data_IF_240908149921
#
_entry.id   IF_240908149921
#
_cell.length_a   1.000
_cell.length_b   1.000
_cell.length_c   1.000
_cell.angle_alpha   90.00
_cell.angle_beta   90.00
_cell.angle_gamma   90.00
#
_symmetry.space_group_name_H-M   'P 1'
#
loop_
_entity.id
_entity.type
_entity.pdbx_description
1 polymer ?
#
# COMPACT_ATOMS: atom_id res chain seq x y z
N UNK A 1 -2.37 -1.50 -15.82
CA UNK A 1 -2.73 -2.38 -15.10
C UNK A 1 -3.15 -2.26 -13.63
N UNK A 2 -3.92 -3.34 -13.29
CA UNK A 2 -4.28 -2.90 -11.73
C UNK A 2 -3.09 -3.78 -11.34
N UNK A 3 -2.41 -3.69 -9.78
CA UNK A 3 -1.87 -4.69 -9.12
C UNK A 3 -3.18 -5.63 -8.24
N UNK A 4 -2.60 -6.98 -7.87
CA UNK A 4 -3.70 -7.21 -6.79
C UNK A 4 -3.31 -6.77 -5.51
N UNK A 5 -4.55 -6.58 -4.32
CA UNK A 5 -4.36 -6.28 -2.67
C UNK A 5 -3.27 -6.63 -2.36
N UNK A 6 -2.40 -8.01 -2.43
CA UNK A 6 -1.55 -8.46 -1.59
C UNK A 6 -0.41 -7.73 -2.50
N UNK A 7 -0.23 -7.74 -3.67
CA UNK A 7 1.17 -6.63 -3.82
C UNK A 7 0.90 -5.02 -3.52
N UNK A 8 -0.68 -4.55 -3.82
CA UNK A 8 -0.63 -3.30 -2.68
C UNK A 8 0.17 -3.09 -1.72
N UNK A 9 -0.69 -4.48 -0.73
CA UNK A 9 0.03 -4.56 1.01
C UNK A 9 1.74 -4.53 0.84
N UNK A 10 2.71 -5.41 0.04
CA UNK A 10 3.70 -5.41 -0.02
C UNK A 10 4.59 -4.06 -0.12
N UNK A 11 3.97 -3.61 -1.06
CA UNK A 11 4.61 -1.92 -1.46
C UNK A 11 4.28 -0.69 -0.48
N UNK A 12 2.88 -0.70 0.11
CA UNK A 12 2.84 -0.11 1.57
C UNK A 12 3.97 -0.34 2.59
N UNK A 13 4.30 -2.18 2.81
CA UNK A 13 4.99 -2.46 3.51
C UNK A 13 6.64 -2.15 3.58
N UNK A 14 6.80 -2.35 2.01
CA UNK A 14 8.29 -2.17 1.62
C UNK A 14 8.72 -0.74 1.79
N UNK A 15 7.67 0.40 1.48
CA UNK A 15 7.85 1.57 1.75
C UNK A 15 8.40 2.02 3.33
N UNK A 16 7.81 1.28 3.83
CA UNK A 16 7.89 1.86 5.21
C UNK A 16 8.93 1.11 6.09
N UNK A 17 9.68 0.04 4.89
CA UNK A 17 10.97 -0.29 5.46
C UNK A 17 10.68 -1.46 6.25
N UNK A 18 8.99 -1.74 6.43
CA UNK A 18 9.18 -3.22 7.26
C UNK A 18 9.32 -4.60 7.02
N UNK A 19 9.40 -5.51 7.72
CA UNK A 19 9.40 -6.82 7.69
C UNK A 19 7.78 -7.24 7.77
N UNK A 20 7.37 -8.36 7.46
CA UNK A 20 5.98 -8.86 7.98
C UNK A 20 5.71 -8.66 9.40
N UNK A 21 6.43 -9.23 10.17
CA UNK A 21 6.31 -9.54 11.65
C UNK A 21 6.42 -8.39 12.11
N UNK A 22 7.41 -7.08 11.97
CA UNK A 22 7.50 -5.74 12.29
C UNK A 22 6.24 -5.20 11.94
N UNK A 23 5.50 -5.44 10.74
CA UNK A 23 4.20 -4.28 10.51
C UNK A 23 3.42 -5.49 11.57
N UNK A 24 2.74 -6.67 11.54
CA UNK A 24 2.09 -7.48 11.95
C UNK A 24 2.24 -6.76 13.29
N UNK A 25 3.07 -6.73 14.05
CA UNK A 25 3.11 -6.28 15.57
C UNK A 25 2.72 -4.61 15.56
N UNK A 26 2.68 -3.81 14.61
CA UNK A 26 2.60 -2.74 14.90
C UNK A 26 1.06 -2.71 14.70
N UNK A 27 0.14 -3.46 13.99
CA UNK A 27 -1.26 -3.07 14.28
C UNK A 27 -2.05 -4.25 14.65
N UNK A 28 -0.98 -4.99 15.37
CA UNK A 28 -1.50 -6.67 15.73
C UNK A 28 -2.40 -7.28 15.22
N UNK A 29 -2.04 -7.68 14.38
CA UNK A 29 -2.45 -8.97 13.65
C UNK A 29 -1.62 -9.79 13.41
N UNK A 30 -2.48 -11.40 13.74
CA UNK A 30 -1.98 -12.41 13.22
C UNK A 30 -0.86 -12.45 11.68
N UNK A 31 0.42 -13.21 12.29
CA UNK A 31 1.38 -12.98 11.10
C UNK A 31 0.66 -13.78 9.57
N UNK A 32 0.42 -15.23 10.22
CA UNK A 32 -0.42 -16.08 8.98
C UNK A 32 -1.57 -15.83 8.55
N UNK A 33 -2.24 -14.98 9.21
CA UNK A 33 -3.30 -13.81 8.75
C UNK A 33 -2.45 -13.03 7.50
N UNK A 34 -1.95 -12.61 8.07
CA UNK A 34 -1.41 -11.78 7.00
C UNK A 34 -0.30 -11.13 6.01
N UNK A 35 0.43 -12.38 6.46
CA UNK A 35 1.00 -13.53 5.36
C UNK A 35 -0.03 -14.06 4.00
N UNK A 36 -1.16 -14.41 4.44
CA UNK A 36 -2.14 -14.73 3.68
C UNK A 36 -2.86 -13.57 2.28
N UNK A 37 -2.72 -12.32 3.35
CA UNK A 37 -3.34 -10.92 2.39
C UNK A 37 -2.32 -10.99 1.53
N UNK A 38 -0.91 -10.72 1.42
CA UNK A 38 0.16 -10.85 0.80
C UNK A 38 0.48 -11.34 -0.35
N UNK A 39 -0.30 -12.64 -0.06
CA UNK A 39 0.40 -13.98 -1.22
C UNK A 39 -1.17 -14.04 -2.06
N UNK A 40 -2.09 -13.42 -1.69
CA UNK A 40 -3.51 -13.10 -2.19
C UNK A 40 -4.41 -14.29 -1.88
N UNK A 41 -3.91 -15.36 -0.37
CA UNK A 41 -4.71 -16.55 -0.45
C UNK A 41 -5.73 -16.00 0.03
N UNK A 42 -6.09 -14.59 0.58
CA UNK A 42 -7.32 -14.55 1.40
C UNK A 42 -7.08 -12.89 1.02
N UNK A 43 -8.60 -12.44 1.22
CA UNK A 43 -8.67 -10.53 0.96
C UNK A 43 -8.77 -10.38 2.66
N UNK A 44 -7.80 -9.00 2.65
CA UNK A 44 -8.41 -8.27 3.94
C UNK A 44 -9.69 -8.28 4.24
N UNK A 45 -9.50 -8.03 5.23
CA UNK A 45 -11.22 -7.84 6.02
C UNK A 45 -11.03 -6.68 6.29
N UNK A 46 -12.32 -5.84 6.45
CA UNK A 46 -12.32 -4.20 6.52
C UNK A 46 -11.56 -4.74 8.07
N UNK A 47 -12.02 -5.42 9.36
CA UNK A 47 -11.46 -5.12 10.73
C UNK A 47 -10.08 -4.93 10.46
N UNK A 48 -9.25 -5.64 9.79
CA UNK A 48 -8.08 -5.96 10.00
C UNK A 48 -7.58 -4.50 8.85
N UNK A 49 -8.17 -4.30 7.98
CA UNK A 49 -7.93 -2.58 6.88
C UNK A 49 -8.44 -1.45 8.35
N UNK A 50 -8.86 -1.95 9.09
CA UNK A 50 -8.89 -0.72 10.11
C UNK A 50 -7.94 -0.69 10.59
N UNK A 51 -7.28 -1.44 11.08
CA UNK A 51 -6.67 -1.95 12.27
C UNK A 51 -4.87 -1.09 11.23
N UNK A 52 -5.09 -1.35 9.88
CA UNK A 52 -3.85 -1.16 9.32
C UNK A 52 -4.22 1.03 8.98
N UNK A 53 -4.95 1.38 8.06
CA UNK A 53 -5.41 2.40 8.12
C UNK A 53 -5.40 3.31 9.39
N UNK A 54 -5.76 2.96 10.41
CA UNK A 54 -5.69 3.50 11.67
C UNK A 54 -4.73 4.00 12.30
N UNK A 55 -3.41 3.22 11.62
CA UNK A 55 -2.34 3.09 12.47
C UNK A 55 -1.56 4.51 11.49
N UNK A 56 -0.81 5.76 12.48
CA UNK A 56 -0.90 7.26 11.97
C UNK A 56 0.22 6.47 10.30
N UNK A 57 1.05 5.51 10.72
CA UNK A 57 2.07 5.36 9.76
C UNK A 57 1.62 4.95 8.17
N UNK A 58 0.47 4.36 8.70
CA UNK A 58 -0.07 3.79 6.97
C UNK A 58 -1.44 4.35 6.36
N UNK A 59 -1.73 5.73 7.55
CA UNK A 59 -3.11 6.30 7.38
C UNK A 59 -3.05 6.89 5.85
N UNK A 60 -1.80 7.12 5.18
CA UNK A 60 -1.49 8.24 4.19
C UNK A 60 -1.73 7.47 3.09
N UNK A 61 -2.15 5.80 2.83
CA UNK A 61 -1.86 4.99 2.10
C UNK A 61 -3.52 4.70 1.67
N UNK A 62 -4.36 5.39 2.44
CA UNK A 62 -5.51 4.54 2.65
C UNK A 62 -6.42 4.90 1.15
N UNK A 63 -6.62 6.04 0.37
CA UNK A 63 -7.26 6.16 -0.56
C UNK A 63 -6.45 5.62 -2.05
N UNK A 64 -5.46 5.42 -2.00
CA UNK A 64 -4.58 5.04 -2.65
C UNK A 64 -5.08 3.02 -2.42
N UNK A 65 -4.83 2.74 -1.64
CA UNK A 65 -5.13 1.06 -1.27
C UNK A 65 -6.71 0.82 -1.95
N UNK A 66 -7.33 1.57 -1.34
CA UNK A 66 -9.02 1.52 -1.51
C UNK A 66 -9.36 1.70 -2.76
N UNK A 67 -8.79 2.70 -2.92
CA UNK A 67 -9.25 3.42 -4.63
C UNK A 67 -8.65 3.65 -5.45
N UNK A 68 -7.42 3.70 -5.74
CA UNK A 68 -6.23 3.72 -6.92
C UNK A 68 -6.11 5.50 -6.70
N UNK A 69 -6.99 6.14 -5.50
CA UNK A 69 -6.80 7.14 -5.75
C UNK A 69 -5.70 8.39 -4.67
N UNK A 70 -4.74 9.40 -5.38
CA UNK A 70 -4.15 10.06 -4.16
C UNK A 70 -4.43 10.94 -4.01
N UNK A 71 -4.42 12.37 -2.85
CA UNK A 71 -5.09 13.96 -2.80
C UNK A 71 -3.81 14.31 -1.47
N UNK A 72 -2.58 15.00 -2.57
CA UNK A 72 -1.59 15.22 -1.94
C UNK A 72 -2.04 16.29 -0.84
N UNK A 73 -2.93 17.22 -0.87
CA UNK A 73 -3.45 18.53 -0.36
C UNK A 73 -4.07 17.62 1.17
N UNK A 74 -4.42 16.11 1.16
CA UNK A 74 -4.88 15.93 2.48
C UNK A 74 -4.25 14.68 3.13
N UNK A 75 -2.90 14.45 2.53
CA UNK A 75 -1.91 13.60 2.83
C UNK A 75 -2.03 12.60 1.80
N UNK A 76 -3.05 12.07 1.49
CA UNK A 76 -3.06 10.84 0.62
C UNK A 76 -2.19 10.62 -0.46
N UNK A 77 -1.11 9.45 -0.31
CA UNK A 77 -0.14 9.29 -1.32
C UNK A 77 0.24 8.52 -1.90
N UNK A 78 0.59 7.78 -3.10
CA UNK A 78 1.18 6.55 -3.12
C UNK A 78 2.50 5.63 -2.07
N UNK A 79 2.44 4.56 -2.33
CA UNK A 79 4.01 4.21 -1.58
C UNK A 79 4.88 4.83 -2.44
N UNK A 80 6.02 4.92 -2.16
CA UNK A 80 6.94 5.60 -2.53
C UNK A 80 7.49 4.65 -3.90
N UNK A 81 7.36 2.85 -3.41
CA UNK A 81 8.08 2.17 -4.36
C UNK A 81 6.75 1.90 -5.54
N UNK A 82 5.79 2.26 -5.20
CA UNK A 82 4.76 1.88 -5.82
C UNK A 82 4.90 3.22 -7.77
N UNK A 83 5.99 4.20 -7.09
CA UNK A 83 6.09 5.31 -8.06
C UNK A 83 7.13 4.99 -8.89
N UNK A 84 7.94 3.41 -8.55
CA UNK A 84 8.94 3.30 -9.01
C UNK A 84 8.61 1.31 -9.99
N UNK A 85 7.32 1.16 -9.52
CA UNK A 85 6.49 -0.17 -10.05
C UNK A 85 6.53 -0.53 -11.56
N UNK A 86 6.70 -1.54 -12.37
CA UNK A 86 6.32 -1.53 -13.82
C UNK A 86 5.06 -0.94 -14.22
N UNK A 87 3.90 -0.89 -13.29
CA UNK A 87 2.79 -0.69 -13.52
C UNK A 87 2.54 0.99 -13.96
N UNK A 88 3.19 1.54 -12.75
CA UNK A 88 2.61 3.01 -12.99
C UNK A 88 2.42 3.44 -14.58
N UNK A 89 2.64 3.88 -14.19
CA UNK A 89 2.47 4.33 -14.50
C UNK A 89 2.38 5.14 -15.04
N UNK A 90 2.07 5.00 -14.89
CA UNK A 90 2.24 5.96 -15.55
C UNK A 90 2.74 6.62 -15.42
N UNK A 91 2.06 6.73 -16.02
CA UNK A 91 2.60 7.51 -16.00
C UNK A 91 3.07 7.66 -15.94
N UNK A 92 2.97 7.67 -16.49
CA UNK A 92 3.83 8.35 -16.14
C UNK A 92 4.41 8.77 -16.67
N UNK A 93 4.05 8.67 -17.06
CA UNK A 93 4.44 9.31 -17.09
C UNK A 93 5.59 9.71 -16.96
N UNK A 94 5.10 10.01 -17.35
CA UNK A 94 5.64 10.68 -16.89
C UNK A 94 6.04 10.81 -16.82
N UNK A 95 5.67 10.78 -16.47
CA UNK A 95 6.00 11.37 -16.29
C UNK A 95 5.73 11.97 -15.53
N UNK A 96 5.50 12.03 -16.13
CA UNK A 96 5.86 12.52 -15.45
C UNK A 96 6.35 12.68 -15.07
N UNK A 97 5.95 12.89 -15.55
CA UNK A 97 6.53 13.26 -15.24
C UNK A 97 6.92 13.51 -14.71
N UNK A 98 6.58 13.00 -14.98
CA UNK A 98 6.80 13.63 -14.97
C UNK A 98 7.51 13.48 -14.75
N UNK A 99 7.37 12.92 -14.81
CA UNK A 99 7.83 13.67 -15.53
C UNK A 99 8.10 13.39 -14.93
N UNK A 100 7.98 13.34 -15.42
CA UNK A 100 8.61 13.81 -15.48
C UNK A 100 8.92 13.40 -15.34
N UNK A 101 8.20 13.74 -15.70
CA UNK A 101 7.93 13.90 -15.75
C UNK A 101 8.25 13.84 -15.29
#
# INVERSE_FOLDING_TARGET
>A
MSITQGEKLSLIRESERLTKKQLTDLININYGTYHGYESDKSKMTLESAVKLFGHPRFHKYQDWFMHDRIDPSRGQIAPALAHNGPGSTQSDRKSTLNSST
#
